data_IF_076830567308
#
_entry.id   IF_076830567308
#
_cell.length_a   1.000
_cell.length_b   1.000
_cell.length_c   1.000
_cell.angle_alpha   90.00
_cell.angle_beta   90.00
_cell.angle_gamma   90.00
#
_symmetry.space_group_name_H-M   'P 1'
#
loop_
_entity.id
_entity.type
_entity.pdbx_description
1 polymer ?
#
# COMPACT_ATOMS: atom_id res chain seq x y z
N UNK A 1 -18.18 -1.62 -12.74
CA UNK A 1 -16.98 -2.31 -12.24
C UNK A 1 -16.86 -1.35 -11.45
N UNK A 2 -16.88 -1.98 -9.96
CA UNK A 2 -16.27 -1.21 -9.03
C UNK A 2 -15.17 -1.84 -7.96
N UNK A 3 -14.51 -3.26 -8.66
CA UNK A 3 -13.81 -4.17 -8.26
C UNK A 3 -12.29 -3.35 -8.30
N UNK A 4 -11.28 -3.42 -7.14
CA UNK A 4 -10.36 -2.81 -6.74
C UNK A 4 -10.49 -1.19 -6.89
N UNK A 5 -11.64 -0.42 -6.95
CA UNK A 5 -11.60 1.02 -7.03
C UNK A 5 -10.98 1.38 -5.36
N UNK A 6 -11.71 0.44 -4.22
CA UNK A 6 -11.44 1.02 -3.02
C UNK A 6 -9.88 0.36 -3.04
N UNK A 7 -9.29 -0.55 -3.07
CA UNK A 7 -7.68 -0.64 -2.93
C UNK A 7 -6.89 0.39 -4.03
N UNK A 8 -7.34 0.55 -4.62
CA UNK A 8 -6.17 1.82 -5.55
C UNK A 8 -6.87 2.88 -4.98
N UNK A 9 -7.82 3.78 -4.39
CA UNK A 9 -7.86 4.60 -3.56
C UNK A 9 -6.77 4.63 -2.46
N UNK A 10 -6.78 3.86 -1.54
CA UNK A 10 -5.99 3.44 -0.32
C UNK A 10 -4.80 3.71 -0.62
N UNK A 11 -4.19 2.90 -2.04
CA UNK A 11 -2.52 2.98 -2.75
C UNK A 11 -2.31 4.27 -2.93
N UNK A 12 -4.12 5.47 -3.75
CA UNK A 12 -3.42 6.81 -3.73
C UNK A 12 -3.34 7.54 -2.30
N UNK A 13 -3.87 7.42 -1.25
CA UNK A 13 -3.70 7.76 0.00
C UNK A 13 -2.59 7.38 0.45
N UNK A 14 -1.71 6.10 0.25
CA UNK A 14 -0.51 5.87 1.04
C UNK A 14 -0.61 4.75 1.91
N UNK A 15 -1.91 4.26 2.37
CA UNK A 15 -2.52 3.50 3.19
C UNK A 15 -2.30 2.01 2.51
N UNK A 16 -0.61 1.71 2.34
CA UNK A 16 -0.54 0.47 2.18
C UNK A 16 -1.27 -0.66 2.63
N UNK A 17 -1.34 -0.32 4.07
CA UNK A 17 -1.94 -1.41 4.83
C UNK A 17 -3.37 -2.01 4.53
N UNK A 18 -4.16 -0.59 4.33
CA UNK A 18 -5.41 -1.01 4.19
C UNK A 18 -5.68 -1.23 2.37
N UNK A 19 -4.60 -1.21 1.91
CA UNK A 19 -4.76 -1.46 0.25
C UNK A 19 -4.19 -2.99 0.34
N UNK A 20 -3.07 -3.69 0.61
CA UNK A 20 -2.93 -4.84 0.66
C UNK A 20 -4.20 -5.87 1.13
N UNK A 21 -4.58 -5.43 2.14
CA UNK A 21 -6.00 -5.84 2.88
C UNK A 21 -7.36 -5.56 1.80
N UNK A 22 -7.22 -5.04 1.28
CA UNK A 22 -8.26 -4.58 -0.18
C UNK A 22 -8.30 -5.62 -1.09
N UNK A 23 -6.80 -5.46 -1.47
CA UNK A 23 -6.67 -6.21 -2.74
C UNK A 23 -6.67 -7.17 -2.80
N UNK A 24 -6.05 -8.53 -1.34
CA UNK A 24 -6.21 -9.48 -1.30
C UNK A 24 -8.13 -9.63 -0.99
N UNK A 25 -8.82 -9.23 -0.86
CA UNK A 25 -10.19 -9.42 -0.60
C UNK A 25 -10.76 -8.92 -1.91
N UNK A 26 -10.00 -8.68 -2.22
CA UNK A 26 -10.78 -8.30 -4.10
C UNK A 26 -10.09 -9.59 -4.95
N UNK A 27 -9.01 -10.55 -4.57
CA UNK A 27 -8.22 -11.42 -5.45
C UNK A 27 -9.20 -12.38 -4.91
N UNK A 28 -9.87 -12.34 -3.78
CA UNK A 28 -10.70 -13.53 -3.24
C UNK A 28 -11.72 -13.52 -4.16
N UNK A 29 -12.25 -12.68 -3.91
CA UNK A 29 -13.96 -12.35 -4.83
C UNK A 29 -13.81 -12.67 -6.21
N UNK A 30 -12.52 -11.92 -6.91
CA UNK A 30 -12.62 -12.29 -7.84
C UNK A 30 -12.69 -13.20 -8.92
N UNK A 31 -13.91 -13.36 -9.89
CA UNK A 31 -14.19 -14.30 -10.70
C UNK A 31 -13.38 -14.97 -11.95
N UNK A 32 -12.74 -14.13 -12.24
CA UNK A 32 -11.72 -14.04 -13.36
C UNK A 32 -10.14 -14.65 -13.08
N UNK A 33 -9.36 -15.46 -12.93
CA UNK A 33 -7.68 -16.12 -12.64
C UNK A 33 -7.59 -14.73 -12.83
N UNK A 34 -7.30 -14.23 -14.67
CA UNK A 34 -6.28 -12.89 -14.34
C UNK A 34 -6.46 -12.50 -13.07
N UNK A 35 -7.44 -11.57 -12.70
CA UNK A 35 -8.17 -10.57 -11.94
C UNK A 35 -7.48 -11.03 -10.60
N UNK A 36 -7.48 -12.49 -10.11
CA UNK A 36 -6.99 -12.59 -8.79
C UNK A 36 -5.38 -12.67 -8.60
N UNK A 37 -4.71 -13.18 -9.99
CA UNK A 37 -3.67 -13.01 -9.70
C UNK A 37 -3.01 -11.71 -9.62
N UNK A 38 -3.63 -11.00 -10.60
CA UNK A 38 -3.59 -9.35 -10.48
C UNK A 38 -3.59 -8.44 -9.27
N UNK A 39 -4.66 -8.72 -8.68
CA UNK A 39 -4.92 -8.22 -7.22
C UNK A 39 -3.80 -9.21 -6.19
N UNK A 40 -3.58 -10.55 -6.36
CA UNK A 40 -2.21 -10.60 -5.36
C UNK A 40 -0.96 -9.86 -5.36
N UNK A 41 -0.42 -9.45 -6.46
CA UNK A 41 0.74 -8.98 -7.20
C UNK A 41 0.55 -7.51 -6.24
N UNK A 42 -0.57 -6.49 -6.32
CA UNK A 42 -0.76 -5.44 -5.83
C UNK A 42 -0.67 -5.70 -4.64
N UNK A 43 -1.22 -6.52 -3.79
CA UNK A 43 -1.32 -7.13 -2.35
C UNK A 43 0.10 -7.04 -2.21
N UNK A 44 0.91 -7.70 -2.68
CA UNK A 44 1.98 -8.20 -2.33
C UNK A 44 2.83 -6.95 -2.49
N UNK A 45 2.90 -6.23 -3.74
CA UNK A 45 3.70 -5.08 -3.50
C UNK A 45 3.17 -3.78 -2.54
N UNK A 46 2.19 -4.16 -2.37
CA UNK A 46 1.57 -2.92 -0.68
C UNK A 46 2.21 -3.40 0.44
N UNK A 47 2.53 -5.06 1.01
CA UNK A 47 3.04 -5.53 1.48
C UNK A 47 4.46 -4.98 1.68
N UNK A 48 5.46 -5.22 0.14
CA UNK A 48 6.85 -4.58 0.15
C UNK A 48 6.60 -3.13 0.11
N UNK A 49 5.85 -2.68 0.05
CA UNK A 49 5.97 -1.02 0.08
C UNK A 49 5.71 -0.74 1.72
N UNK A 50 5.05 -1.21 2.69
CA UNK A 50 4.92 -0.93 3.76
C UNK A 50 6.42 -1.20 4.40
N UNK A 51 7.21 -2.07 3.99
CA UNK A 51 8.55 -2.76 4.50
C UNK A 51 9.59 -1.90 4.57
N UNK A 52 9.36 -1.45 2.95
CA UNK A 52 10.22 -0.47 2.11
C UNK A 52 10.12 1.03 2.31
N UNK A 53 9.07 1.67 2.91
CA UNK A 53 8.58 3.01 3.21
C UNK A 53 8.17 3.21 4.81
N UNK A 54 8.34 2.77 5.08
CA UNK A 54 8.66 3.15 6.49
C UNK A 54 9.75 3.46 6.90
N UNK A 55 10.32 4.46 6.52
CA UNK A 55 11.19 5.50 7.18
C UNK A 55 10.62 5.63 7.46
N UNK A 56 10.12 6.27 8.71
CA UNK A 56 9.36 7.06 9.24
C UNK A 56 9.83 8.74 8.60
N UNK A 57 8.99 9.77 8.53
CA UNK A 57 9.17 10.96 8.05
C UNK A 57 9.28 11.85 9.69
N UNK A 58 10.30 11.20 10.27
CA UNK A 58 10.68 12.09 11.37
C UNK A 58 11.40 13.08 10.47
N UNK A 59 11.29 13.40 9.81
CA UNK A 59 12.06 14.42 8.97
C UNK A 59 11.17 16.14 8.55
N UNK A 60 10.89 16.28 9.54
CA UNK A 60 10.29 17.36 9.34
C UNK A 60 10.35 18.31 11.26
N UNK A 61 11.18 18.74 10.93
CA UNK A 61 11.94 20.23 12.00
C UNK A 61 12.03 19.76 13.22
N UNK A 62 13.66 19.94 13.52
CA UNK A 62 13.79 20.18 15.53
C UNK A 62 15.53 20.24 14.93
N UNK A 63 15.82 21.37 14.08
CA UNK A 63 16.55 22.43 15.23
C UNK A 63 17.92 22.62 15.29
N UNK A 64 18.82 23.72 14.76
CA UNK A 64 20.22 23.65 15.17
C UNK A 64 20.52 23.33 15.86
N UNK A 65 22.52 23.01 16.26
CA UNK A 65 23.20 23.24 17.29
C UNK A 65 24.04 22.04 16.98
N UNK A 66 25.36 22.31 16.40
CA UNK A 66 26.32 22.94 16.88
C UNK A 66 27.04 22.56 18.26
N UNK A 67 28.25 21.41 17.90
CA UNK A 67 29.31 21.73 19.10
C UNK A 67 29.82 20.54 18.77
N UNK A 68 31.24 20.55 17.98
CA UNK A 68 32.62 20.27 18.10
C UNK A 68 33.37 19.14 18.24
#
# INVERSE_FOLDING_TARGET
QKRGRQALMLEIAGDYTAAALAWQNTANKAPLPQWRIFARERGRYCQNRKTTGYRPHCDRNFRASGDR
#
